data_IF_392182410938
#
_entry.id   IF_392182410938
#
_cell.length_a   1.000
_cell.length_b   1.000
_cell.length_c   1.000
_cell.angle_alpha   90.00
_cell.angle_beta   90.00
_cell.angle_gamma   90.00
#
_symmetry.space_group_name_H-M   'P 1'
#
loop_
_entity.id
_entity.type
_entity.pdbx_description
1 polymer ?
#
# COMPACT_ATOMS: atom_id res chain seq x y z
N UNK A 1 27.78 2.27 25.94
CA UNK A 1 27.16 2.97 25.48
C UNK A 1 27.41 2.94 24.10
N UNK A 2 29.05 3.01 23.41
CA UNK A 2 29.44 2.34 22.07
C UNK A 2 29.22 1.68 21.31
N UNK A 3 28.75 0.32 22.25
CA UNK A 3 27.75 -1.04 21.18
C UNK A 3 26.30 -0.46 20.79
N UNK A 4 25.81 0.38 21.32
CA UNK A 4 24.67 0.84 21.12
C UNK A 4 24.16 1.80 19.87
N UNK A 5 25.39 2.75 19.93
CA UNK A 5 25.74 3.69 19.07
C UNK A 5 26.29 2.91 17.65
N UNK A 6 27.11 2.03 17.77
CA UNK A 6 27.42 1.20 16.74
C UNK A 6 26.23 0.28 15.41
N UNK A 7 25.14 -0.23 16.49
CA UNK A 7 24.09 -1.10 16.10
C UNK A 7 23.16 0.27 15.34
N UNK A 8 23.14 1.12 16.10
CA UNK A 8 22.35 2.41 15.38
C UNK A 8 22.71 2.81 14.08
N UNK A 9 24.09 2.99 14.07
CA UNK A 9 24.73 3.58 13.01
C UNK A 9 24.80 2.60 11.42
N UNK A 10 24.72 1.09 11.96
CA UNK A 10 25.18 0.40 11.53
C UNK A 10 23.36 -0.25 10.67
N UNK A 11 22.31 0.27 11.50
CA UNK A 11 21.02 0.07 11.25
C UNK A 11 20.13 1.10 10.11
N UNK A 12 20.92 2.26 10.39
CA UNK A 12 20.77 3.39 9.34
C UNK A 12 21.47 3.43 8.24
N UNK A 13 22.67 2.77 8.34
CA UNK A 13 23.38 2.36 6.41
C UNK A 13 22.42 0.94 6.24
N UNK A 14 22.13 0.15 6.89
CA UNK A 14 21.46 -0.87 6.06
C UNK A 14 19.67 -0.58 5.77
N UNK A 15 18.89 0.66 6.31
CA UNK A 15 18.54 1.22 6.12
C UNK A 15 18.40 2.05 5.00
N UNK A 16 19.85 2.70 4.63
CA UNK A 16 19.52 3.51 3.61
C UNK A 16 20.35 2.17 2.12
N UNK A 17 20.79 1.44 2.17
CA UNK A 17 20.77 0.39 1.09
C UNK A 17 19.69 -0.38 0.64
N UNK A 18 18.77 -0.50 1.59
CA UNK A 18 17.16 -1.34 1.47
C UNK A 18 16.61 -0.33 0.72
N UNK A 19 16.85 1.33 0.97
CA UNK A 19 16.17 2.38 0.25
C UNK A 19 16.76 2.15 -1.03
N UNK A 20 17.80 2.09 -1.22
CA UNK A 20 18.29 2.73 -2.40
C UNK A 20 17.90 1.37 -3.75
N UNK A 21 18.00 0.10 -2.95
CA UNK A 21 17.42 -1.30 -3.68
C UNK A 21 16.47 -1.05 -4.13
N UNK A 22 15.19 -0.46 -2.96
CA UNK A 22 13.78 -0.45 -3.00
C UNK A 22 13.75 0.20 -4.43
N UNK A 23 14.38 1.64 -4.67
CA UNK A 23 14.07 2.84 -5.35
C UNK A 23 14.53 1.93 -6.87
N UNK A 24 15.40 1.12 -7.24
CA UNK A 24 16.17 0.30 -8.07
C UNK A 24 15.09 -0.36 -8.81
N UNK A 25 14.70 -1.01 -7.74
CA UNK A 25 13.79 -2.21 -8.51
C UNK A 25 12.50 -1.49 -8.85
N UNK A 26 12.22 -0.69 -8.08
CA UNK A 26 10.50 0.28 -8.64
C UNK A 26 11.17 1.09 -10.37
N UNK A 27 12.44 1.71 -10.31
CA UNK A 27 12.91 2.23 -11.65
C UNK A 27 13.17 1.03 -12.73
N UNK A 28 13.12 0.02 -12.33
CA UNK A 28 13.18 -1.10 -13.35
C UNK A 28 11.84 -1.50 -13.98
N UNK A 29 11.38 -1.55 -12.78
CA UNK A 29 9.98 -1.70 -13.06
C UNK A 29 9.35 -0.54 -13.98
N UNK A 30 9.24 0.57 -13.88
CA UNK A 30 8.91 2.00 -14.49
C UNK A 30 8.92 1.86 -15.99
N UNK A 31 10.04 1.47 -15.74
CA UNK A 31 11.29 1.54 -17.39
C UNK A 31 9.82 0.44 -18.14
N UNK A 32 9.89 -0.61 -17.40
CA UNK A 32 9.83 -1.88 -18.11
C UNK A 32 8.38 -1.37 -18.80
N UNK A 33 7.25 -1.56 -17.17
CA UNK A 33 5.61 -0.94 -17.76
C UNK A 33 5.70 0.30 -18.76
N UNK A 34 6.27 1.24 -18.33
CA UNK A 34 6.28 2.52 -19.44
C UNK A 34 6.64 1.67 -20.84
N UNK A 35 7.82 0.92 -21.33
CA UNK A 35 7.70 0.85 -22.28
C UNK A 35 6.23 -0.43 -22.86
N UNK A 36 6.16 -1.20 -22.32
CA UNK A 36 4.88 -1.93 -22.27
C UNK A 36 3.38 -0.90 -22.65
N UNK A 37 3.20 -0.38 -21.70
CA UNK A 37 1.94 0.44 -21.46
C UNK A 37 1.77 1.38 -23.19
N UNK A 38 3.05 2.37 -22.98
CA UNK A 38 3.37 2.54 -24.79
C UNK A 38 2.92 2.42 -25.50
N UNK A 39 3.16 1.08 -25.48
CA UNK A 39 2.91 0.48 -27.22
C UNK A 39 2.03 -0.63 -27.09
N UNK A 40 1.00 -0.49 -25.93
CA UNK A 40 -0.07 -1.50 -26.08
C UNK A 40 -0.80 -1.25 -25.01
N UNK A 41 -1.26 -0.20 -24.66
CA UNK A 41 -2.39 0.10 -23.66
C UNK A 41 -3.40 1.08 -24.49
N UNK A 42 -4.98 0.24 -24.30
CA UNK A 42 -5.91 0.81 -24.62
C UNK A 42 -6.01 2.50 -24.06
N UNK A 43 -6.41 3.14 -24.90
CA UNK A 43 -6.49 4.53 -24.75
C UNK A 43 -8.16 4.80 -23.63
N UNK A 44 -8.75 4.40 -23.67
CA UNK A 44 -10.32 4.26 -23.20
C UNK A 44 -10.21 3.59 -21.74
N UNK A 45 -9.15 3.06 -20.91
CA UNK A 45 -8.88 2.36 -20.17
C UNK A 45 -8.37 3.66 -19.16
N UNK A 46 -8.52 4.16 -18.71
CA UNK A 46 -8.00 5.17 -17.74
C UNK A 46 -7.74 4.90 -16.24
N UNK A 47 -6.77 5.31 -15.33
CA UNK A 47 -6.61 5.22 -14.07
C UNK A 47 -7.53 4.76 -13.25
N UNK A 48 -8.39 6.05 -13.48
CA UNK A 48 -9.78 6.28 -12.47
C UNK A 48 -10.83 5.07 -12.37
N UNK A 49 -10.64 4.55 -13.96
CA UNK A 49 -11.56 3.70 -14.51
C UNK A 49 -11.18 2.49 -13.36
N UNK A 50 -10.01 1.89 -13.29
CA UNK A 50 -8.88 0.78 -12.83
C UNK A 50 -9.67 1.15 -11.51
N UNK A 51 -9.33 2.16 -10.25
CA UNK A 51 -9.69 2.34 -9.64
C UNK A 51 -10.96 2.16 -8.82
N UNK A 52 -12.09 2.62 -9.90
CA UNK A 52 -13.42 2.50 -9.57
C UNK A 52 -13.71 1.40 -9.71
N UNK A 53 -13.24 0.16 -10.58
CA UNK A 53 -13.52 -1.36 -10.65
C UNK A 53 -13.20 -2.10 -9.77
N UNK A 54 -11.70 -1.65 -8.84
CA UNK A 54 -11.28 -2.17 -7.83
C UNK A 54 -12.39 -1.95 -6.56
N UNK A 55 -12.49 -0.59 -6.44
CA UNK A 55 -13.83 -0.15 -5.05
C UNK A 55 -15.24 -1.16 -5.30
N UNK A 56 -15.66 -1.56 -6.73
CA UNK A 56 -16.83 -2.02 -7.06
C UNK A 56 -16.60 -3.97 -6.50
N UNK A 57 -15.07 -4.46 -7.30
CA UNK A 57 -14.87 -5.55 -6.93
C UNK A 57 -14.94 -5.96 -5.64
N UNK A 58 -13.76 -4.82 -4.62
CA UNK A 58 -13.59 -5.20 -2.99
C UNK A 58 -15.21 -4.92 -2.27
N UNK A 59 -15.94 -4.42 -2.53
CA UNK A 59 -17.40 -4.14 -2.18
C UNK A 59 -18.10 -5.36 -2.41
N UNK A 60 -18.05 -6.20 -3.72
CA UNK A 60 -18.79 -7.20 -3.97
C UNK A 60 -17.91 -8.70 -3.31
N UNK A 61 -16.72 -8.98 -2.88
CA UNK A 61 -16.15 -10.01 -2.62
C UNK A 61 -16.13 -9.64 -0.87
N UNK A 62 -16.80 -8.45 -0.77
CA UNK A 62 -16.65 -8.60 1.07
C UNK A 62 -17.85 -8.98 1.87
N UNK A 63 -18.95 -9.60 1.42
CA UNK A 63 -20.27 -10.28 1.55
C UNK A 63 -19.76 -11.41 1.85
N UNK A 64 -19.38 -11.95 0.21
CA UNK A 64 -18.70 -13.21 0.10
C UNK A 64 -17.82 -14.10 1.13
N UNK A 65 -16.82 -13.11 1.52
CA UNK A 65 -15.78 -13.31 2.84
C UNK A 65 -16.40 -13.70 3.62
N UNK A 66 -17.46 -12.85 4.68
CA UNK A 66 -18.06 -12.97 5.64
C UNK A 66 -19.06 -13.94 5.94
N UNK A 67 -19.77 -14.43 4.47
CA UNK A 67 -21.09 -14.95 4.56
C UNK A 67 -19.98 -16.96 4.24
N UNK A 68 -18.87 -16.87 3.67
CA UNK A 68 -18.48 -18.02 3.14
C UNK A 68 -17.46 -18.47 4.03
N UNK A 69 -16.86 -19.74 4.28
CA UNK A 69 -15.79 -19.94 4.66
C UNK A 69 -14.53 -20.25 3.51
N UNK A 70 -14.02 -19.08 3.72
CA UNK A 70 -12.58 -19.22 2.41
C UNK A 70 -11.15 -19.48 3.06
N UNK A 71 -11.24 -20.09 4.03
CA UNK A 71 -10.06 -20.07 4.50
C UNK A 71 -9.35 -21.45 3.60
N UNK A 72 -8.30 -21.43 2.77
CA UNK A 72 -7.75 -22.27 1.87
C UNK A 72 -8.08 -21.48 0.21
N UNK A 73 -8.81 -20.97 0.80
CA UNK A 73 -9.33 -20.39 -1.00
C UNK A 73 -8.63 -19.99 -2.27
N UNK A 74 -8.31 -20.80 -2.94
CA UNK A 74 -7.15 -20.29 -4.43
C UNK A 74 -7.94 -19.22 -5.01
N UNK A 75 -9.15 -19.36 -5.42
CA UNK A 75 -9.99 -18.59 -6.10
C UNK A 75 -9.57 -17.32 -5.74
N UNK A 76 -10.21 -16.68 -4.38
CA UNK A 76 -9.72 -15.70 -3.26
C UNK A 76 -8.63 -14.77 -3.21
N UNK A 77 -7.37 -15.67 -3.12
CA UNK A 77 -5.72 -15.91 -2.89
C UNK A 77 -5.80 -14.96 -4.20
N UNK A 78 -6.52 -15.58 -5.55
CA UNK A 78 -5.48 -15.21 -7.16
C UNK A 78 -6.20 -13.87 -7.38
N UNK A 79 -7.31 -13.79 -7.08
CA UNK A 79 -8.22 -12.46 -7.25
C UNK A 79 -7.65 -11.46 -6.32
N UNK A 80 -7.29 -11.51 -4.94
CA UNK A 80 -6.53 -10.57 -4.41
C UNK A 80 -5.07 -10.12 -4.97
N UNK A 81 -3.95 -11.36 -5.30
CA UNK A 81 -2.88 -11.05 -6.31
C UNK A 81 -3.38 -9.99 -7.47
N UNK A 82 -4.35 -10.57 -8.10
CA UNK A 82 -4.80 -9.79 -9.11
C UNK A 82 -5.05 -8.16 -8.80
N UNK A 83 -5.70 -7.95 -7.82
CA UNK A 83 -6.30 -6.90 -7.20
C UNK A 83 -4.63 -5.78 -7.07
N UNK A 84 -4.02 -6.49 -6.70
CA UNK A 84 -3.00 -5.53 -6.11
C UNK A 84 -1.79 -5.36 -7.28
N UNK A 85 -1.69 -6.47 -8.09
CA UNK A 85 -1.17 -6.02 -9.60
C UNK A 85 -1.52 -5.25 -10.05
N UNK A 86 -3.23 -4.82 -10.29
CA UNK A 86 -3.68 -3.34 -10.82
C UNK A 86 -3.65 -2.30 -10.34
N UNK A 87 -2.99 -2.51 -8.68
CA UNK A 87 -2.74 -1.34 -8.65
C UNK A 87 -1.01 -0.88 -8.73
N UNK A 88 -0.25 -1.90 -8.80
CA UNK A 88 1.20 -1.24 -9.62
C UNK A 88 0.76 -0.70 -10.74
N UNK A 89 0.22 -1.43 -11.44
CA UNK A 89 -0.31 -0.76 -13.02
C UNK A 89 -0.61 0.34 -13.15
N UNK A 90 -1.55 0.79 -12.65
CA UNK A 90 -2.62 2.10 -12.57
C UNK A 90 -1.72 3.47 -11.97
N UNK A 91 -0.82 3.01 -11.03
CA UNK A 91 0.05 4.09 -10.88
C UNK A 91 1.20 4.46 -12.01
N UNK A 92 1.53 3.71 -12.53
CA UNK A 92 2.49 3.85 -13.56
C UNK A 92 1.99 4.30 -14.95
N UNK A 93 0.31 3.85 -15.39
CA UNK A 93 -0.69 4.63 -16.08
C UNK A 93 -0.83 6.07 -16.22
N UNK A 94 -1.12 6.09 -14.58
CA UNK A 94 -1.60 7.61 -14.72
C UNK A 94 -0.58 8.68 -14.60
N UNK A 95 0.80 8.27 -14.54
CA UNK A 95 2.17 9.01 -14.37
C UNK A 95 2.37 9.45 -16.07
N UNK A 96 2.53 8.02 -16.53
CA UNK A 96 3.04 8.30 -17.89
C UNK A 96 1.85 8.73 -19.29
N UNK A 97 0.57 8.98 -18.47
CA UNK A 97 -0.61 9.39 -19.37
C UNK A 97 -0.78 11.02 -19.21
N UNK A 98 -0.04 11.55 -17.50
CA UNK A 98 -0.23 12.83 -17.65
C UNK A 98 -1.78 12.86 -17.00
N UNK A 99 -2.26 11.53 -16.78
CA UNK A 99 -3.87 11.86 -16.45
C UNK A 99 -4.02 11.61 -14.61
N UNK A 100 -3.51 12.53 -14.28
CA UNK A 100 -3.54 12.63 -12.43
C UNK A 100 -4.49 13.69 -12.05
N UNK A 101 -5.18 13.24 -11.39
CA UNK A 101 -6.09 13.81 -10.68
C UNK A 101 -6.36 13.95 -9.54
N UNK A 102 -6.81 15.05 -8.40
CA UNK A 102 -6.30 15.36 -7.16
C UNK A 102 -7.29 14.32 -6.11
N UNK A 103 -8.51 14.57 -7.25
CA UNK A 103 -9.44 13.62 -6.91
C UNK A 103 -9.70 12.11 -7.10
N UNK A 104 -9.27 12.10 -7.98
CA UNK A 104 -8.68 10.94 -8.33
C UNK A 104 -7.65 9.93 -7.25
N UNK A 105 -6.81 10.75 -7.10
CA UNK A 105 -5.31 10.12 -6.57
C UNK A 105 -6.22 10.10 -4.73
N UNK A 106 -7.46 10.82 -4.25
CA UNK A 106 -7.82 11.07 -3.00
C UNK A 106 -8.77 9.14 -3.23
N UNK A 107 -9.21 8.76 -4.29
CA UNK A 107 -9.86 8.33 -4.34
C UNK A 107 -8.87 6.82 -4.11
N UNK A 108 -8.39 6.95 -4.91
CA UNK A 108 -7.16 5.78 -5.29
C UNK A 108 -6.46 5.49 -3.75
N UNK A 109 -6.39 6.31 -2.58
CA UNK A 109 -5.96 6.11 -1.35
C UNK A 109 -6.99 5.36 -0.51
N UNK A 110 -8.54 5.69 -1.05
CA UNK A 110 -9.56 4.93 -0.45
C UNK A 110 -9.64 4.05 -0.69
N UNK A 111 -10.05 3.77 -1.69
CA UNK A 111 -10.21 2.21 -2.87
C UNK A 111 -9.03 1.26 -2.09
N UNK A 112 -7.93 1.68 -2.04
CA UNK A 112 -6.56 0.92 -1.86
C UNK A 112 -6.89 0.06 -0.43
N UNK A 113 -7.01 1.09 0.37
CA UNK A 113 -7.75 0.88 1.72
C UNK A 113 -8.84 -0.32 2.21
N UNK A 114 -10.00 0.20 1.15
CA UNK A 114 -10.95 -0.68 1.47
C UNK A 114 -11.48 -1.98 1.34
N UNK A 115 -9.70 -2.48 0.66
CA UNK A 115 -10.12 -3.86 0.12
C UNK A 115 -8.88 -4.46 1.31
N UNK A 116 -7.85 -4.14 1.53
CA UNK A 116 -7.03 -4.39 2.79
C UNK A 116 -7.16 -4.30 4.03
N UNK A 117 -7.81 -3.08 4.72
CA UNK A 117 -8.59 -3.37 5.78
C UNK A 117 -9.59 -4.07 6.57
N UNK A 118 -10.70 -4.36 5.39
CA UNK A 118 -11.48 -5.10 6.59
C UNK A 118 -11.65 -6.74 6.36
N UNK A 119 -10.59 -7.05 5.54
CA UNK A 119 -9.62 -8.27 5.71
C UNK A 119 -8.54 -8.77 6.57
N UNK A 120 -7.98 -7.43 6.73
CA UNK A 120 -7.06 -7.82 8.16
C UNK A 120 -7.86 -7.53 9.21
N UNK A 121 -8.58 -7.00 9.42
CA UNK A 121 -9.67 -7.30 10.32
C UNK A 121 -10.10 -8.88 10.65
N UNK A 122 -10.77 -9.05 9.88
CA UNK A 122 -11.36 -10.47 9.78
C UNK A 122 -9.79 -11.35 10.00
N UNK A 123 -8.50 -11.09 9.40
CA UNK A 123 -8.03 -12.22 10.04
C UNK A 123 -6.56 -12.23 10.96
N UNK A 124 -6.76 -10.94 11.19
CA UNK A 124 -5.81 -11.13 12.13
C UNK A 124 -6.42 -10.51 14.28
N UNK A 125 -7.59 -10.23 13.78
CA UNK A 125 -7.98 -9.78 15.08
C UNK A 125 -8.38 -11.01 16.14
N UNK A 126 -8.50 -12.16 15.67
CA UNK A 126 -8.48 -13.23 16.83
C UNK A 126 -6.80 -14.10 17.01
N UNK A 127 -5.97 -13.32 16.28
CA UNK A 127 -4.76 -14.05 16.31
C UNK A 127 -3.99 -12.59 17.14
N UNK A 128 -3.88 -11.19 16.55
CA UNK A 128 -3.29 -10.25 16.84
C UNK A 128 -4.13 -9.06 17.50
N UNK A 129 -5.01 -8.56 17.71
CA UNK A 129 -5.80 -7.48 17.83
C UNK A 129 -4.87 -6.26 18.23
N UNK A 130 -3.72 -5.89 18.63
CA UNK A 130 -2.76 -4.79 18.81
C UNK A 130 -2.19 -4.94 17.24
N UNK A 131 -2.13 -5.62 16.32
CA UNK A 131 -1.79 -5.90 14.98
C UNK A 131 -3.07 -4.43 13.91
N UNK A 132 -4.22 -5.08 14.28
CA UNK A 132 -5.39 -4.31 14.23
C UNK A 132 -5.72 -2.81 14.41
N UNK A 133 -5.42 -2.43 15.98
CA UNK A 133 -5.61 -1.80 16.13
C UNK A 133 -4.94 -0.44 15.90
N UNK A 134 -3.47 -0.50 15.86
CA UNK A 134 -2.25 0.17 15.31
C UNK A 134 -2.51 0.18 13.99
N UNK A 135 -2.60 -0.95 13.17
CA UNK A 135 -2.63 -0.41 11.89
C UNK A 135 -3.77 0.59 11.58
N UNK A 136 -5.31 0.25 12.17
CA UNK A 136 -6.13 1.12 11.69
C UNK A 136 -6.03 1.91 11.89
N UNK A 137 -5.42 2.67 13.39
CA UNK A 137 -5.03 3.97 14.07
C UNK A 137 -3.77 4.82 13.11
N UNK A 138 -2.66 3.94 12.34
CA UNK A 138 -1.77 4.37 11.52
C UNK A 138 -2.38 5.17 10.34
N UNK A 139 -3.48 4.32 9.65
CA UNK A 139 -4.41 4.70 9.09
C UNK A 139 -5.38 5.52 8.94
N UNK A 140 -5.49 6.34 9.98
CA UNK A 140 -6.23 6.99 9.71
C UNK A 140 -6.37 8.02 10.31
N UNK A 141 -4.83 7.97 10.63
CA UNK A 141 -3.77 9.44 10.44
C UNK A 141 -3.29 9.85 8.95
N UNK A 142 -3.09 8.79 8.38
CA UNK A 142 -2.43 8.47 6.96
C UNK A 142 -3.54 9.70 5.76
N UNK A 143 -4.81 8.94 6.10
CA UNK A 143 -5.88 9.37 5.53
C UNK A 143 -6.44 10.96 6.09
N UNK A 144 -6.18 10.92 7.07
CA UNK A 144 -6.79 12.81 7.69
C UNK A 144 -5.77 13.94 6.83
N UNK A 145 -4.56 13.36 6.81
CA UNK A 145 -3.39 13.96 6.68
C UNK A 145 -3.34 13.99 5.13
N UNK A 146 -4.18 13.00 4.02
CA UNK A 146 -3.91 13.17 2.95
C UNK A 146 -5.62 14.18 2.67
N UNK A 147 -6.38 14.11 3.39
CA UNK A 147 -7.45 14.92 3.50
C UNK A 147 -7.11 16.37 4.16
N UNK A 148 -6.64 16.75 4.68
CA UNK A 148 -6.01 18.03 4.95
C UNK A 148 -5.67 18.28 3.91
N UNK A 149 -4.63 18.07 3.12
CA UNK A 149 -3.59 18.60 2.27
C UNK A 149 -4.58 18.68 1.17
N UNK A 150 -5.26 18.01 0.84
CA UNK A 150 -6.54 17.87 -0.32
C UNK A 150 -7.27 19.14 -0.13
N UNK A 151 -7.55 19.45 1.21
CA UNK A 151 -7.93 21.27 1.37
C UNK A 151 -7.37 22.31 1.67
N UNK A 152 -6.24 22.25 1.80
CA UNK A 152 -5.32 23.25 2.17
C UNK A 152 -4.25 23.35 0.77
N UNK A 153 -4.12 22.43 -0.09
CA UNK A 153 -3.54 22.54 -1.46
C UNK A 153 -4.52 22.19 -2.94
N UNK A 154 -4.72 23.60 -3.11
CA UNK A 154 -5.24 23.41 -4.33
C UNK A 154 -4.94 22.52 -5.46
N UNK A 155 -5.42 21.30 -5.90
CA UNK A 155 -4.90 20.12 -6.79
C UNK A 155 -3.68 19.79 -6.93
N UNK A 156 -3.33 19.79 -5.65
CA UNK A 156 -1.51 19.26 -6.27
C UNK A 156 -1.49 17.73 -5.91
N UNK A 157 -0.83 17.10 -6.80
CA UNK A 157 -0.87 15.57 -6.41
C UNK A 157 -0.14 14.91 -5.76
N UNK A 158 -0.92 14.51 -4.23
CA UNK A 158 0.35 14.00 -3.37
C UNK A 158 0.93 13.60 -3.43
N UNK A 159 2.02 13.86 -2.87
CA UNK A 159 3.78 12.86 -3.82
C UNK A 159 3.48 11.49 -2.95
N UNK A 160 3.67 10.36 -4.05
CA UNK A 160 3.85 9.06 -3.48
C UNK A 160 5.26 8.67 -2.46
N UNK A 161 5.42 8.51 -1.18
CA UNK A 161 6.35 8.17 -0.53
C UNK A 161 6.61 6.41 -0.88
N UNK A 162 7.86 6.40 -1.01
CA UNK A 162 8.25 4.72 -1.64
C UNK A 162 7.74 3.70 -0.24
N UNK A 163 8.14 4.34 0.66
CA UNK A 163 8.28 3.61 2.04
C UNK A 163 6.24 3.02 2.48
N UNK A 164 5.52 4.55 1.79
CA UNK A 164 4.42 3.70 1.90
C UNK A 164 4.09 2.77 1.16
N UNK A 165 4.07 2.67 -0.90
CA UNK A 165 4.09 1.68 -1.08
C UNK A 165 4.52 0.51 -0.23
N UNK A 166 5.49 0.40 -0.33
CA UNK A 166 6.52 -0.89 0.36
C UNK A 166 5.50 -1.49 1.52
N UNK A 167 5.01 -0.78 2.21
CA UNK A 167 3.70 -0.92 3.71
C UNK A 167 2.72 -1.57 3.08
N UNK A 168 1.74 -0.47 2.14
CA UNK A 168 0.87 -1.42 1.47
C UNK A 168 1.06 -2.67 0.98
N UNK A 169 2.13 -2.43 0.12
CA UNK A 169 2.02 -4.31 -0.34
C UNK A 169 3.21 -5.28 0.67
N UNK A 170 3.23 -4.71 1.91
CA UNK A 170 3.68 -5.73 3.04
C UNK A 170 2.27 -6.35 3.71
N UNK A 171 1.15 -5.50 3.58
CA UNK A 171 0.12 -5.82 4.67
C UNK A 171 -0.66 -6.44 3.29
N UNK A 172 -0.90 -6.25 1.84
CA UNK A 172 -1.60 -7.27 1.01
C UNK A 172 -1.30 -8.78 0.88
N UNK A 173 0.56 -8.70 1.01
CA UNK A 173 0.94 -9.73 0.99
C UNK A 173 0.45 -10.44 2.42
N UNK A 174 0.34 -9.99 3.66
CA UNK A 174 0.25 -10.90 5.09
C UNK A 174 -1.21 -11.38 4.90
N UNK A 175 -2.68 -10.17 4.23
CA UNK A 175 -3.81 -10.64 4.16
C UNK A 175 -4.13 -12.29 2.99
N UNK A 176 -2.96 -12.47 1.96
CA UNK A 176 -2.92 -13.31 1.07
C UNK A 176 -2.42 -14.96 1.90
N UNK A 177 -1.34 -14.47 2.52
CA UNK A 177 -0.76 -15.48 3.43
C UNK A 177 -1.76 -15.55 4.69
N UNK A 178 -2.50 -15.02 5.13
CA UNK A 178 -3.61 -15.37 6.34
C UNK A 178 -4.60 -16.20 5.34
N UNK A 179 -4.67 -15.88 4.84
CA UNK A 179 -6.08 -17.30 3.84
C UNK A 179 -5.57 -18.55 4.21
N UNK A 180 -4.55 -18.93 4.66
CA UNK A 180 -4.07 -20.67 4.84
C UNK A 180 -3.67 -20.56 6.26
N UNK A 181 -4.43 -20.85 6.85
CA UNK A 181 -4.25 -20.81 8.73
C UNK A 181 -2.81 -21.45 9.24
N UNK A 182 -2.18 -22.36 8.33
CA UNK A 182 -1.37 -22.83 8.46
C UNK A 182 0.18 -21.90 8.89
N UNK A 183 0.13 -20.55 7.60
CA UNK A 183 0.79 -20.02 7.68
C UNK A 183 0.91 -18.25 8.17
N UNK A 184 0.08 -18.55 9.33
CA UNK A 184 -0.88 -17.11 9.87
C UNK A 184 0.14 -16.73 10.71
N UNK A 185 1.50 -17.31 11.57
CA UNK A 185 2.36 -16.85 12.61
C UNK A 185 3.58 -15.94 10.85
N UNK A 186 3.21 -15.84 9.89
CA UNK A 186 4.44 -15.52 8.62
C UNK A 186 3.56 -14.37 7.75
N UNK A 187 2.51 -14.07 8.09
CA UNK A 187 1.27 -13.27 7.76
C UNK A 187 1.37 -11.95 9.31
N UNK A 188 1.68 -12.89 10.19
CA UNK A 188 1.75 -11.81 11.22
C UNK A 188 3.00 -11.48 11.45
N UNK A 189 3.92 -11.72 11.15
CA UNK A 189 5.02 -11.19 10.96
C UNK A 189 5.38 -10.15 9.84
N UNK A 190 5.02 -10.75 8.44
CA UNK A 190 5.14 -9.25 7.49
C UNK A 190 3.88 -8.31 7.81
N UNK A 191 2.77 -8.41 8.64
CA UNK A 191 2.07 -7.49 9.44
C UNK A 191 2.82 -6.46 10.18
N UNK A 192 3.21 -7.44 10.57
CA UNK A 192 4.43 -6.06 11.80
C UNK A 192 5.35 -5.67 11.28
N UNK A 193 6.18 -6.33 9.93
CA UNK A 193 6.73 -5.53 9.72
C UNK A 193 6.23 -4.33 8.36
N UNK A 194 5.21 -4.40 7.70
CA UNK A 194 4.33 -3.24 6.77
C UNK A 194 3.78 -2.28 7.84
N UNK A 195 3.85 -2.34 9.26
CA UNK A 195 3.59 -1.44 10.04
C UNK A 195 4.34 -0.61 10.69
N UNK A 196 6.08 -1.48 10.81
CA UNK A 196 7.28 -0.60 11.10
C UNK A 196 7.32 0.29 9.67
N UNK A 197 7.72 -0.87 8.51
CA UNK A 197 7.70 0.11 7.36
C UNK A 197 6.30 1.73 7.28
N UNK A 198 5.09 1.72 7.53
CA UNK A 198 4.38 2.25 7.65
C UNK A 198 4.65 3.58 8.39
N UNK A 199 5.30 3.13 9.99
CA UNK A 199 5.54 4.19 10.81
C UNK A 199 6.90 4.98 10.21
N UNK A 200 7.99 4.30 9.38
CA UNK A 200 8.88 5.28 8.67
C UNK A 200 8.40 5.74 7.65
N UNK A 201 7.06 5.51 6.90
CA UNK A 201 6.74 6.36 5.85
C UNK A 201 6.16 7.45 6.13
N UNK A 202 5.64 7.49 7.75
CA UNK A 202 4.86 8.65 8.16
C UNK A 202 6.00 9.50 8.38
N UNK A 203 7.28 9.21 9.28
CA UNK A 203 8.18 9.70 9.90
C UNK A 203 8.42 10.62 8.63
N UNK A 204 8.90 9.80 7.45
CA UNK A 204 9.72 10.97 6.53
C UNK A 204 8.52 11.60 5.26
N UNK A 205 7.09 11.19 5.68
CA UNK A 205 6.09 12.26 5.48
C UNK A 205 6.07 13.47 6.45
N UNK A 206 6.26 13.85 7.52
CA UNK A 206 6.44 14.53 8.43
C UNK A 206 7.95 15.10 8.73
N UNK A 207 8.71 14.76 8.33
CA UNK A 207 10.18 15.29 8.33
C UNK A 207 10.22 16.27 6.57
N UNK A 208 9.57 15.59 6.02
CA UNK A 208 9.38 16.56 4.31
C UNK A 208 8.44 17.61 4.04
N UNK A 209 7.73 17.48 5.12
CA UNK A 209 6.66 18.51 5.35
C UNK A 209 6.78 19.80 6.02
N UNK A 210 7.19 19.67 7.93
CA UNK A 210 7.41 20.10 8.44
C UNK A 210 8.87 20.99 8.73
N UNK A 211 9.52 20.13 8.14
CA UNK A 211 11.62 20.47 7.98
C UNK A 211 11.68 20.69 6.93
N UNK A 212 11.28 20.23 5.92
CA UNK A 212 12.16 20.83 5.01
C UNK A 212 11.10 21.60 3.90
N UNK A 213 10.48 22.70 4.49
CA UNK A 213 9.30 23.99 4.17
C UNK A 213 10.36 25.11 4.17
N UNK A 214 11.28 25.65 4.23
CA UNK A 214 12.35 26.58 4.11
C UNK A 214 13.00 26.32 2.79
#
# INVERSE_FOLDING_TARGET
MTALIRSIVWIEKLAGIFENLIDRILEIKEKILITLIKNRWPAWLSANKLTGSRLIVALAIFPWVILVDYRGNEVLAIILIVMILTDLIDGVIARTLNQTSALGSLLDKIADKTLVMPLGVIEFWSYDPWLVGLSLFGMSVILFLAFVKFFRSSKTVVPENTAGKLCSACYSLAIIIAIWPDWQIWADHLGWGGFFVGMASIMQNFHRHFLAGK
#
